data_IF_616226614804
#
_entry.id   IF_616226614804
#
_cell.length_a   1.000
_cell.length_b   1.000
_cell.length_c   1.000
_cell.angle_alpha   90.00
_cell.angle_beta   90.00
_cell.angle_gamma   90.00
#
_symmetry.space_group_name_H-M   'P 1'
#
loop_
_entity.id
_entity.type
_entity.pdbx_description
1 polymer ?
#
# COMPACT_ATOMS: atom_id res chain seq x y z
N UNK A 1 -8.30 -9.78 8.35
CA UNK A 1 -6.73 -9.10 8.56
C UNK A 1 -7.27 -8.04 7.20
N UNK A 2 -6.88 -7.01 7.95
CA UNK A 2 -6.86 -5.51 6.84
C UNK A 2 -6.20 -5.55 6.05
N UNK A 3 -7.09 -4.66 4.96
CA UNK A 3 -6.71 -4.60 3.27
C UNK A 3 -5.19 -4.63 3.05
N UNK A 4 -4.01 -4.06 4.03
CA UNK A 4 -2.67 -3.31 3.50
C UNK A 4 -2.08 -4.88 4.00
N UNK A 5 -2.48 -6.06 5.39
CA UNK A 5 -2.41 -7.37 5.20
C UNK A 5 -2.38 -7.63 4.62
N UNK A 6 -3.10 -8.41 4.02
CA UNK A 6 -3.89 -9.07 2.22
C UNK A 6 -3.64 -8.45 1.31
N UNK A 7 -3.29 -7.55 0.90
CA UNK A 7 -2.04 -7.14 0.05
C UNK A 7 -0.84 -7.35 0.12
N UNK A 8 -0.27 -7.07 1.14
CA UNK A 8 1.20 -7.86 1.49
C UNK A 8 1.65 -9.13 1.24
N UNK A 9 0.35 -10.38 2.18
CA UNK A 9 0.33 -11.39 1.82
C UNK A 9 0.20 -12.47 0.04
N UNK A 10 -0.39 -11.32 -0.67
CA UNK A 10 -0.88 -11.76 -1.45
C UNK A 10 0.12 -11.63 -2.58
N UNK A 11 1.06 -10.42 -2.31
CA UNK A 11 2.13 -9.87 -3.30
C UNK A 11 3.30 -10.93 -2.27
N UNK A 12 3.61 -11.87 -1.75
CA UNK A 12 4.37 -13.14 -1.31
C UNK A 12 5.99 -12.32 -1.26
N UNK A 13 6.49 -13.45 -1.31
CA UNK A 13 7.96 -13.13 -0.75
C UNK A 13 9.06 -11.90 -1.55
N UNK A 14 8.57 -11.35 -2.79
CA UNK A 14 9.18 -10.68 -3.30
C UNK A 14 8.50 -8.99 -3.08
N UNK A 15 7.66 -9.14 -2.71
CA UNK A 15 7.28 -7.98 -1.69
C UNK A 15 7.87 -7.72 -0.32
N UNK A 16 7.64 -8.46 0.21
CA UNK A 16 7.74 -9.22 1.58
C UNK A 16 9.92 -8.56 1.70
N UNK A 17 10.70 -9.36 0.75
CA UNK A 17 11.71 -8.51 0.89
C UNK A 17 11.86 -7.18 0.55
N UNK A 18 11.08 -6.16 -0.01
CA UNK A 18 11.56 -4.94 -0.80
C UNK A 18 10.51 -4.34 0.14
N UNK A 19 9.80 -5.02 1.50
CA UNK A 19 9.43 -4.17 2.69
C UNK A 19 10.21 -4.00 3.65
N UNK A 20 11.15 -5.87 3.58
CA UNK A 20 11.81 -5.44 4.80
C UNK A 20 13.25 -4.65 4.63
N UNK A 21 13.33 -4.12 3.38
CA UNK A 21 14.48 -3.30 2.71
C UNK A 21 14.08 -2.06 3.49
N UNK A 22 12.85 -1.31 2.88
CA UNK A 22 12.26 0.22 3.47
C UNK A 22 12.66 -0.20 4.90
N UNK A 23 12.15 -1.25 5.57
CA UNK A 23 12.07 -1.21 7.11
C UNK A 23 13.40 -0.85 7.22
N UNK A 24 14.29 -1.85 6.77
CA UNK A 24 15.85 -1.17 7.73
C UNK A 24 16.42 0.15 7.11
N UNK A 25 16.16 0.70 6.01
CA UNK A 25 16.21 1.84 5.55
C UNK A 25 15.67 2.90 7.05
N UNK A 26 14.56 2.95 6.72
CA UNK A 26 13.95 3.42 8.01
C UNK A 26 14.33 3.91 9.73
N UNK A 27 13.86 2.34 9.71
CA UNK A 27 14.67 2.31 11.08
C UNK A 27 15.83 2.26 11.60
N UNK A 28 17.40 1.52 10.55
CA UNK A 28 18.30 1.56 11.16
C UNK A 28 19.47 2.22 9.59
N UNK A 29 18.76 3.08 9.03
CA UNK A 29 19.51 3.97 7.94
C UNK A 29 20.31 3.64 7.19
N UNK A 30 20.01 1.98 6.90
CA UNK A 30 20.61 1.60 5.29
C UNK A 30 20.32 2.15 4.22
N UNK A 31 21.40 2.12 3.15
CA UNK A 31 20.62 2.60 1.69
C UNK A 31 19.98 1.38 1.71
N UNK A 32 18.49 2.35 0.69
CA UNK A 32 17.72 1.67 -0.14
C UNK A 32 17.56 2.22 -1.44
N UNK A 33 17.66 0.77 -2.37
CA UNK A 33 17.41 0.88 -3.84
C UNK A 33 16.16 1.55 -3.98
N UNK A 34 15.51 1.42 -2.95
CA UNK A 34 13.90 1.46 -3.46
C UNK A 34 13.37 3.11 -3.91
N UNK A 35 12.68 3.57 -5.08
CA UNK A 35 12.74 4.67 -5.30
C UNK A 35 11.41 5.30 -4.37
N UNK A 36 11.31 6.35 -3.68
CA UNK A 36 10.65 6.72 -3.09
C UNK A 36 8.65 6.35 -3.10
N UNK A 37 8.74 6.23 -4.56
CA UNK A 37 7.53 6.51 -5.33
C UNK A 37 7.21 5.40 -5.58
N UNK A 38 8.03 4.27 -5.81
CA UNK A 38 8.05 2.86 -5.60
C UNK A 38 7.77 1.79 -4.82
N UNK A 39 7.44 2.86 -3.53
CA UNK A 39 7.79 1.40 -1.83
C UNK A 39 6.87 0.39 -1.89
N UNK A 40 6.50 -0.44 -1.34
CA UNK A 40 5.59 -1.21 -0.76
C UNK A 40 4.43 -0.63 0.08
N UNK A 41 5.14 0.85 1.05
CA UNK A 41 4.37 1.05 2.11
C UNK A 41 3.47 1.83 1.25
N UNK A 42 3.59 2.42 0.26
CA UNK A 42 3.25 3.77 -0.65
C UNK A 42 2.26 2.83 -1.54
N UNK A 43 2.37 1.27 -1.92
CA UNK A 43 1.66 0.28 -1.97
C UNK A 43 0.43 -0.23 -1.37
N UNK A 44 1.12 -0.47 -0.38
CA UNK A 44 -0.50 -0.29 0.68
C UNK A 44 -1.55 0.39 1.29
N UNK A 45 -0.98 1.57 1.07
CA UNK A 45 -1.51 2.97 1.36
C UNK A 45 -2.42 2.83 0.27
N UNK A 46 -2.26 3.05 -0.89
CA UNK A 46 -3.14 3.20 -2.31
C UNK A 46 -3.64 2.09 -2.27
N UNK A 47 -4.02 0.60 -2.02
CA UNK A 47 -4.73 0.18 -2.36
C UNK A 47 -5.62 0.32 -0.19
N UNK A 48 -5.24 0.44 0.51
CA UNK A 48 -6.22 0.80 1.76
C UNK A 48 -7.12 2.27 1.39
N UNK A 49 -6.65 3.32 0.89
CA UNK A 49 -7.53 4.24 0.24
C UNK A 49 -8.26 3.50 -1.16
N UNK A 50 -8.08 3.03 -2.12
CA UNK A 50 -9.24 2.22 -2.73
C UNK A 50 -10.45 1.62 -2.43
N UNK A 51 -9.96 1.07 -1.30
CA UNK A 51 -11.29 0.51 -0.44
C UNK A 51 -11.87 1.51 0.67
N UNK A 52 -11.07 2.47 1.00
CA UNK A 52 -12.24 3.11 1.84
C UNK A 52 -12.81 3.97 0.83
N UNK A 53 -12.83 4.57 -0.41
CA UNK A 53 -13.05 5.13 -1.15
C UNK A 53 -14.61 4.44 -1.81
N UNK A 54 -14.46 3.50 -1.89
CA UNK A 54 -15.13 2.85 -2.15
C UNK A 54 -16.54 1.93 -1.04
N UNK A 55 -15.91 2.77 0.45
CA UNK A 55 -17.15 2.55 1.07
C UNK A 55 -17.37 3.45 1.69
N UNK A 56 -16.84 4.67 1.12
CA UNK A 56 -17.42 6.05 1.32
C UNK A 56 -19.13 6.32 1.12
N UNK A 57 -20.13 6.13 1.53
CA UNK A 57 -21.34 6.63 1.18
C UNK A 57 -21.84 7.72 0.86
N UNK A 58 -21.74 7.89 -0.73
CA UNK A 58 -21.69 9.15 -1.76
C UNK A 58 -20.87 9.12 -2.86
N UNK A 59 -20.45 7.77 -3.62
CA UNK A 59 -20.13 7.95 -4.40
C UNK A 59 -20.84 7.44 -5.24
N UNK A 60 -22.47 7.29 -5.27
CA UNK A 60 -23.62 6.76 -5.51
C UNK A 60 -24.67 7.88 -5.20
N UNK A 61 -24.64 9.02 -6.06
CA UNK A 61 -25.68 9.93 -6.12
C UNK A 61 -25.25 11.03 -7.46
N UNK A 62 -26.19 10.97 -8.58
CA UNK A 62 -26.17 12.24 -9.69
C UNK A 62 -25.39 12.19 -10.80
N UNK A 63 -25.52 11.55 -12.02
CA UNK A 63 -25.90 11.58 -12.84
C UNK A 63 -26.43 10.39 -14.18
N UNK A 64 -27.53 10.46 -14.98
CA UNK A 64 -28.21 12.27 -14.99
C UNK A 64 -29.26 11.42 -15.80
N UNK A 65 -30.51 12.26 -16.14
CA UNK A 65 -30.94 13.00 -17.35
C UNK A 65 -32.16 11.55 -17.95
#
# INVERSE_FOLDING_TARGET
>A
LSIRAELLEKGGPPMWEKFMDELRHEHLGTPSDTPPDATVRATLQAGYEAVVARKAPGAGCDAGA
#
